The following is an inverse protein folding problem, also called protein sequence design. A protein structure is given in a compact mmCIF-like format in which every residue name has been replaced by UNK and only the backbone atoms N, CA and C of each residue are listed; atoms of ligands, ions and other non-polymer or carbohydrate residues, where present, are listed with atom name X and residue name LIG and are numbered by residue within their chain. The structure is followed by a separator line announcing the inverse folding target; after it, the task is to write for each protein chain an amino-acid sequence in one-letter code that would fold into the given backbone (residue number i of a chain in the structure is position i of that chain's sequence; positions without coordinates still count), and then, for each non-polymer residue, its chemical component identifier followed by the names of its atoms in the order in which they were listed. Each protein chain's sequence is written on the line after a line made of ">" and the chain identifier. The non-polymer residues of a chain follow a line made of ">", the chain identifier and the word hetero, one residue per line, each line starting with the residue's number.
data_IF_361792106534
#
_entry.id   IF_361792106534
#
_cell.length_a   1.000
_cell.length_b   1.000
_cell.length_c   1.000
_cell.angle_alpha   90.00
_cell.angle_beta   90.00
_cell.angle_gamma   90.00
#
_symmetry.space_group_name_H-M   'P 1'
#
loop_
_entity.id
_entity.type
_entity.pdbx_description
1 polymer ?
#
# COMPACT_ATOMS: atom_id res chain seq x y z
N UNK A 1 6.81 -4.79 -12.83
CA UNK A 1 6.09 -6.11 -12.20
C UNK A 1 5.43 -5.84 -11.28
N UNK A 2 4.46 -6.02 -10.69
CA UNK A 2 3.42 -5.48 -9.32
C UNK A 2 3.54 -6.85 -8.38
N UNK A 3 4.38 -6.64 -7.03
CA UNK A 3 4.68 -7.55 -6.22
C UNK A 3 3.04 -7.70 -5.45
N UNK A 4 2.23 -7.34 -5.88
CA UNK A 4 0.84 -8.20 -5.69
C UNK A 4 0.79 -9.55 -6.00
N UNK A 5 0.96 -9.22 -7.41
CA UNK A 5 0.81 -10.58 -8.66
C UNK A 5 1.34 -11.93 -8.37
N UNK A 6 2.60 -11.64 -7.41
CA UNK A 6 3.85 -13.09 -7.01
C UNK A 6 3.38 -13.23 -5.54
N UNK A 7 1.97 -12.63 -4.47
CA UNK A 7 1.92 -13.27 -3.28
C UNK A 7 0.66 -13.34 -2.86
N UNK A 8 -0.60 -12.72 -3.63
CA UNK A 8 -1.63 -12.42 -3.39
C UNK A 8 -2.69 -13.30 -3.53
N UNK A 9 -3.03 -14.00 -2.52
CA UNK A 9 -4.58 -14.76 -2.88
C UNK A 9 -5.43 -14.53 -3.65
N UNK A 10 -5.74 -15.50 -4.82
CA UNK A 10 -6.86 -15.17 -5.74
C UNK A 10 -8.18 -14.80 -5.06
N UNK A 11 -9.51 -14.20 -5.19
CA UNK A 11 -10.48 -13.96 -4.78
C UNK A 11 -11.54 -13.20 -5.63
N UNK A 12 -12.34 -13.29 -5.36
CA UNK A 12 -13.72 -12.91 -5.98
C UNK A 12 -14.54 -11.72 -4.92
N UNK A 13 -14.31 -10.71 -6.21
CA UNK A 13 -15.39 -9.07 -5.30
C UNK A 13 -16.74 -9.16 -5.94
N UNK A 14 -17.37 -8.06 -5.02
CA UNK A 14 -18.36 -7.75 -5.67
C UNK A 14 -18.50 -6.63 -6.41
N UNK A 15 -19.06 -6.11 -7.39
CA UNK A 15 -18.67 -4.38 -7.34
C UNK A 15 -20.10 -3.70 -7.29
N UNK A 16 -19.83 -2.58 -6.36
CA UNK A 16 -21.06 -2.17 -5.61
C UNK A 16 -21.60 -0.78 -6.84
N UNK A 17 -20.42 -0.11 -7.30
CA UNK A 17 -20.63 1.70 -7.52
C UNK A 17 -19.41 1.48 -8.46
N UNK A 18 -19.91 1.83 -9.98
CA UNK A 18 -18.91 2.40 -11.16
C UNK A 18 -18.84 4.02 -11.13
N UNK A 19 -18.14 4.39 -11.55
CA UNK A 19 -18.04 5.75 -11.40
C UNK A 19 -16.99 6.76 -12.53
N UNK A 20 -17.35 8.12 -13.00
CA UNK A 20 -16.36 8.71 -13.56
C UNK A 20 -16.04 9.73 -12.54
N UNK A 21 -14.47 9.66 -12.30
CA UNK A 21 -13.93 10.90 -11.40
C UNK A 21 -14.33 12.09 -12.10
N UNK A 22 -15.06 12.99 -11.47
CA UNK A 22 -15.26 14.60 -11.25
C UNK A 22 -13.92 14.89 -10.89
N UNK A 23 -13.92 16.02 -11.98
CA UNK A 23 -12.69 17.21 -12.33
C UNK A 23 -11.42 16.83 -12.47
N UNK A 24 -11.43 15.81 -12.89
CA UNK A 24 -10.29 15.46 -13.80
C UNK A 24 -9.51 14.95 -14.93
N UNK A 25 -8.53 15.34 -15.25
CA UNK A 25 -8.14 15.20 -17.03
C UNK A 25 -6.77 14.52 -16.97
N UNK A 26 -6.21 13.46 -17.15
CA UNK A 26 -7.36 12.48 -18.13
C UNK A 26 -8.58 12.35 -17.32
N UNK A 27 -9.09 11.42 -17.97
CA UNK A 27 -10.81 11.19 -17.59
C UNK A 27 -10.37 9.94 -16.70
N UNK A 28 -10.82 9.91 -15.23
CA UNK A 28 -10.86 8.20 -14.76
C UNK A 28 -11.43 7.83 -14.26
N UNK A 29 -11.53 6.82 -14.15
CA UNK A 29 -12.91 5.70 -13.47
C UNK A 29 -12.69 5.24 -12.32
N UNK A 30 -13.17 5.19 -11.80
CA UNK A 30 -13.06 4.57 -10.37
C UNK A 30 -14.30 3.53 -10.12
N UNK A 31 -14.28 2.16 -9.73
CA UNK A 31 -14.57 1.00 -9.55
C UNK A 31 -14.77 1.00 -7.99
N UNK A 32 -15.91 0.69 -6.79
CA UNK A 32 -16.25 0.33 -5.67
C UNK A 32 -16.90 -0.97 -5.78
N UNK A 33 -15.67 -1.85 -5.07
CA UNK A 33 -16.28 -3.23 -4.69
C UNK A 33 -15.80 -4.18 -3.08
N UNK A 34 -16.95 -4.57 -3.37
CA UNK A 34 -16.53 -5.64 -1.57
C UNK A 34 -16.21 -7.17 -2.00
N UNK A 35 -15.49 -6.84 -0.99
CA UNK A 35 -15.40 -8.85 -1.08
C UNK A 35 -15.02 -8.82 0.63
N UNK A 36 -15.00 -10.87 0.91
CA UNK A 36 -14.86 -11.21 2.28
C UNK A 36 -13.18 -10.91 2.71
N UNK A 37 -13.12 -11.20 3.92
CA UNK A 37 -12.02 -11.15 4.68
C UNK A 37 -11.91 -12.97 4.74
N UNK A 38 -10.85 -13.68 5.32
CA UNK A 38 -10.48 -14.53 5.96
C UNK A 38 -11.57 -14.87 7.42
N UNK A 39 -11.62 -13.84 7.91
CA UNK A 39 -12.26 -13.57 9.39
C UNK A 39 -14.04 -13.74 8.73
N UNK A 40 -14.50 -13.97 7.59
CA UNK A 40 -16.11 -13.54 7.31
C UNK A 40 -16.14 -12.42 7.34
N UNK A 41 -15.95 -11.04 7.34
CA UNK A 41 -16.04 -10.00 7.59
C UNK A 41 -15.84 -9.14 6.04
N UNK A 42 -16.76 -8.59 6.19
CA UNK A 42 -16.28 -7.66 4.53
C UNK A 42 -15.81 -6.54 4.46
N UNK A 43 -15.31 -6.45 3.59
CA UNK A 43 -14.03 -4.95 3.62
C UNK A 43 -14.54 -4.49 2.13
N UNK A 44 -14.61 -2.81 1.70
CA UNK A 44 -14.64 -2.48 0.65
C UNK A 44 -13.64 -2.05 0.22
N UNK A 45 -13.26 -1.96 -1.05
CA UNK A 45 -11.84 -1.20 -1.59
C UNK A 45 -12.30 -0.53 -3.00
N UNK A 46 -11.73 1.02 -3.08
CA UNK A 46 -12.21 1.44 -4.51
C UNK A 46 -10.57 1.64 -5.14
N UNK A 47 -11.05 1.23 -6.53
CA UNK A 47 -9.99 1.48 -7.50
C UNK A 47 -10.31 2.35 -8.80
N UNK A 48 -9.04 2.77 -8.91
CA UNK A 48 -9.03 3.62 -10.52
C UNK A 48 -8.78 2.53 -11.36
N UNK A 49 -9.68 2.61 -12.61
CA UNK A 49 -9.54 1.32 -13.54
C UNK A 49 -9.58 2.26 -15.00
N UNK A 50 -9.14 1.72 -16.19
CA UNK A 50 -8.71 2.39 -17.23
C UNK A 50 -10.31 1.97 -18.12
N UNK A 51 -10.55 2.52 -18.97
CA UNK A 51 -11.83 2.72 -19.81
C UNK A 51 -12.10 1.26 -20.34
N UNK A 52 -11.07 0.50 -20.61
CA UNK A 52 -11.15 -0.78 -21.42
C UNK A 52 -11.70 -2.12 -20.22
N UNK A 53 -11.59 -1.75 -19.23
CA UNK A 53 -12.38 -2.21 -17.49
C UNK A 53 -13.64 -2.01 -18.10
N UNK A 54 -13.60 -0.63 -17.73
CA UNK A 54 -14.90 0.09 -17.37
C UNK A 54 -15.88 -0.32 -18.23
N UNK A 55 -15.88 -0.76 -19.22
CA UNK A 55 -16.67 -0.64 -20.72
C UNK A 55 -17.22 -1.91 -20.25
N UNK A 56 -16.77 -2.80 -20.25
CA UNK A 56 -17.00 -4.10 -19.72
C UNK A 56 -17.67 -4.62 -18.32
N UNK A 57 -17.35 -3.86 -17.17
CA UNK A 57 -17.92 -4.11 -15.89
C UNK A 57 -19.33 -3.76 -15.85
N UNK A 58 -20.42 -4.39 -15.50
CA UNK A 58 -21.71 -3.85 -14.75
C UNK A 58 -22.04 -4.11 -13.10
N UNK A 59 -22.42 -3.41 -12.58
CA UNK A 59 -23.15 -3.52 -11.00
C UNK A 59 -23.25 -4.63 -10.35
N UNK A 60 -23.02 -5.55 -9.70
CA UNK A 60 -23.24 -6.44 -9.27
C UNK A 60 -22.26 -7.79 -10.11
N UNK A 61 -21.32 -7.26 -10.70
CA UNK A 61 -20.83 -8.59 -11.64
C UNK A 61 -19.85 -8.97 -10.15
N UNK A 62 -19.27 -10.11 -10.70
CA UNK A 62 -18.36 -10.48 -9.84
C UNK A 62 -16.88 -10.52 -10.48
N UNK A 63 -15.64 -10.06 -9.53
CA UNK A 63 -14.46 -10.13 -10.57
C UNK A 63 -13.20 -10.57 -9.62
N UNK A 64 -12.39 -10.86 -10.61
CA UNK A 64 -11.24 -11.71 -9.57
C UNK A 64 -10.06 -10.74 -9.54
N UNK A 65 -10.05 -10.53 -7.97
CA UNK A 65 -9.05 -9.74 -7.35
C UNK A 65 -7.91 -10.46 -6.62
N UNK A 66 -6.78 -9.73 -7.01
CA UNK A 66 -5.60 -9.99 -5.47
C UNK A 66 -5.62 -9.77 -4.33
N UNK A 67 -6.40 -10.31 -3.45
CA UNK A 67 -5.71 -9.90 -1.92
C UNK A 67 -5.02 -10.84 -0.96
N UNK A 68 -4.40 -9.34 -0.74
CA UNK A 68 -3.67 -9.38 0.58
C UNK A 68 -4.04 -8.92 1.79
N UNK A 69 -4.22 -10.16 2.89
CA UNK A 69 -4.00 -9.11 4.25
C UNK A 69 -3.16 -9.24 5.10
N UNK A 70 -2.65 -7.50 5.56
CA UNK A 70 -1.37 -7.52 6.56
C UNK A 70 -1.80 -7.03 7.96
N UNK A 71 -1.10 -7.16 8.83
CA UNK A 71 -1.32 -6.80 10.28
C UNK A 71 -0.06 -5.54 10.41
N UNK A 72 -0.65 -4.22 10.55
CA UNK A 72 0.47 -3.48 10.84
C UNK A 72 -0.29 -2.71 11.92
N UNK A 73 0.99 -2.41 12.82
CA UNK A 73 0.45 -1.39 14.59
C UNK A 73 -0.76 -2.17 14.90
N UNK A 74 -0.44 -3.61 14.95
CA UNK A 74 -2.17 -4.26 15.51
C UNK A 74 -3.35 -4.09 15.21
N UNK A 75 -3.49 -2.94 13.99
CA UNK A 75 -4.51 -3.21 13.20
C UNK A 75 -4.48 -4.27 11.58
N UNK A 76 -5.59 -4.82 11.56
CA UNK A 76 -5.47 -5.86 10.21
C UNK A 76 -5.97 -4.77 9.36
N UNK A 77 -4.86 -4.47 8.13
CA UNK A 77 -5.24 -3.74 7.00
C UNK A 77 -5.47 -5.07 5.75
N UNK A 78 -6.49 -4.80 4.91
CA UNK A 78 -6.72 -5.31 3.96
C UNK A 78 -6.30 -4.86 2.49
N UNK A 79 -5.59 -5.15 1.57
CA UNK A 79 -5.56 -4.62 0.43
C UNK A 79 -5.75 -5.48 -0.99
N UNK A 80 -6.42 -5.16 -1.91
CA UNK A 80 -6.76 -5.75 -3.08
C UNK A 80 -6.66 -4.94 -4.30
N UNK A 81 -6.62 -6.04 -5.04
CA UNK A 81 -6.12 -5.48 -6.43
C UNK A 81 -7.02 -6.03 -7.67
N UNK A 82 -7.77 -5.70 -8.89
CA UNK A 82 -8.43 -6.24 -9.71
C UNK A 82 -7.06 -6.88 -10.52
N UNK A 83 -7.57 -8.10 -10.92
CA UNK A 83 -6.52 -8.49 -11.78
C UNK A 83 -6.07 -8.11 -13.02
N UNK A 84 -7.16 -7.83 -14.04
CA UNK A 84 -7.34 -6.75 -14.86
C UNK A 84 -7.00 -5.94 -14.99
N UNK A 85 -6.68 -5.08 -13.95
CA UNK A 85 -6.22 -3.85 -13.65
C UNK A 85 -4.55 -3.61 -13.44
N UNK A 86 -4.21 -3.14 -15.04
CA UNK A 86 -2.16 -2.57 -14.63
C UNK A 86 -2.17 -1.09 -14.27
N UNK A 87 -3.18 -0.55 -13.88
CA UNK A 87 -2.76 0.30 -12.66
C UNK A 87 -2.28 0.62 -11.60
N UNK A 88 -1.39 0.98 -11.35
CA UNK A 88 -0.77 0.80 -10.21
C UNK A 88 -1.44 1.12 -8.93
N UNK A 89 -1.99 0.24 -8.05
CA UNK A 89 -2.69 0.88 -6.57
C UNK A 89 -1.51 1.07 -5.64
N UNK A 90 -1.36 2.61 -5.91
CA UNK A 90 0.13 2.95 -5.79
C UNK A 90 0.32 3.94 -4.36
N UNK A 91 -0.73 3.63 -3.46
CA UNK A 91 -0.09 4.58 -1.99
C UNK A 91 0.13 3.93 -1.06
N UNK A 92 0.13 2.49 -0.75
CA UNK A 92 0.20 2.22 0.36
C UNK A 92 2.37 1.51 -0.15
N UNK A 93 2.29 0.84 -0.99
CA UNK A 93 3.41 0.24 -1.31
C UNK A 93 4.51 1.38 -1.20
N UNK A 94 3.95 2.77 -2.21
CA UNK A 94 5.32 3.51 -2.08
C UNK A 94 5.30 3.95 -0.08
N UNK A 95 4.30 3.85 0.13
CA UNK A 95 4.40 4.52 1.72
C UNK A 95 5.29 3.52 2.48
N UNK A 96 5.33 1.81 2.40
CA UNK A 96 6.20 0.96 2.92
C UNK A 96 7.74 1.58 2.99
N UNK A 97 8.13 1.61 1.52
CA UNK A 97 9.47 1.84 0.77
C UNK A 97 9.88 3.15 1.75
N UNK A 98 9.17 3.96 1.66
CA UNK A 98 9.08 5.92 2.15
C UNK A 98 9.45 5.29 3.58
N UNK A 99 8.88 4.72 4.20
CA UNK A 99 9.41 4.57 5.44
C UNK A 99 10.56 3.82 6.36
N UNK A 100 10.58 2.96 4.73
CA UNK A 100 11.87 1.93 5.41
C UNK A 100 13.42 2.80 4.73
N UNK A 101 13.04 3.72 3.84
CA UNK A 101 14.13 4.69 3.90
C UNK A 101 14.42 5.94 4.77
N UNK A 102 13.04 5.93 5.31
CA UNK A 102 13.50 7.18 6.69
C UNK A 102 13.62 6.32 7.96
N UNK A 103 13.59 5.07 7.77
CA UNK A 103 13.84 4.74 9.40
C UNK A 103 15.48 4.34 9.17
N UNK A 104 15.98 3.63 7.74
CA UNK A 104 17.22 3.89 7.59
C UNK A 104 17.78 4.43 7.82
N UNK A 105 17.75 6.30 7.01
CA UNK A 105 18.08 7.73 7.61
C UNK A 105 18.32 7.76 8.55
N UNK A 106 17.76 7.77 10.07
CA UNK A 106 17.23 8.12 11.30
C UNK A 106 18.27 6.98 11.99
N UNK A 107 18.41 5.56 11.21
CA UNK A 107 19.46 4.58 12.27
C UNK A 107 20.81 5.32 11.95
N UNK A 108 21.20 5.43 10.60
CA UNK A 108 22.63 5.68 10.27
C UNK A 108 22.60 7.25 11.02
N UNK A 109 21.75 8.11 11.43
CA UNK A 109 21.57 9.73 11.67
C UNK A 109 22.39 9.06 13.61
N UNK A 110 21.27 8.27 14.02
CA UNK A 110 21.93 8.17 15.51
C UNK A 110 22.95 7.56 15.79
N UNK A 111 23.33 6.11 14.73
CA UNK A 111 24.91 5.79 14.73
C UNK A 111 25.57 6.92 14.89
N UNK A 112 25.91 7.97 13.79
CA UNK A 112 26.70 8.86 13.85
C UNK A 112 26.76 9.85 15.06
N UNK A 113 25.75 9.76 15.55
CA UNK A 113 25.35 10.55 16.58
C UNK A 113 26.33 10.03 17.84
N UNK A 114 25.98 8.43 18.27
CA UNK A 114 27.02 7.75 19.01
C UNK A 114 28.05 7.59 18.95
N UNK A 115 28.72 8.05 18.26
CA UNK A 115 29.81 7.60 17.54
C UNK A 115 30.59 9.29 17.59
N UNK A 116 29.78 10.05 17.48
CA UNK A 116 30.65 11.40 17.62
C UNK A 116 30.38 12.00 19.50
N UNK A 117 29.41 11.28 20.19
CA UNK A 117 29.32 10.89 21.29
C UNK A 117 30.42 10.44 22.15
N UNK A 118 30.58 9.38 21.84
CA UNK A 118 31.76 8.19 22.32
C UNK A 118 32.74 8.90 22.29
N UNK A 119 33.30 9.48 20.66
CA UNK A 119 34.53 10.13 20.64
C UNK A 119 34.48 11.23 21.34
N UNK A 120 33.73 12.24 21.77
CA UNK A 120 33.94 13.56 22.64
C UNK A 120 34.12 13.44 23.78
N UNK A 121 33.40 11.86 24.46
CA UNK A 121 34.29 11.48 25.42
C UNK A 121 34.93 11.08 25.84
N UNK A 122 36.20 10.42 25.00
CA UNK A 122 37.54 9.77 25.00
C UNK A 122 38.30 11.09 24.81
N UNK A 123 38.12 12.32 24.47
CA UNK A 123 38.87 13.44 24.28
C UNK A 123 38.37 13.79 25.49
N UNK A 124 37.24 14.22 26.59
CA UNK A 124 37.04 14.61 27.72
C UNK A 124 37.61 14.33 28.65
N UNK A 125 37.85 12.85 28.95
CA UNK A 125 38.65 12.02 29.59
C UNK A 125 39.93 11.68 29.37
N UNK A 126 40.95 12.36 28.33
CA UNK A 126 42.05 12.57 28.13
C UNK A 126 42.37 13.69 28.65
N UNK A 127 41.82 14.58 28.89
CA UNK A 127 42.04 16.20 29.59
C UNK A 127 41.73 16.11 30.84
N UNK A 128 42.22 15.51 31.53
CA UNK A 128 42.07 15.71 32.96
C UNK A 128 43.86 15.91 33.67
N UNK A 129 44.31 17.11 34.43
CA UNK A 129 45.98 17.31 33.89
C UNK A 129 46.20 16.30 35.10
#
# INVERSE_FOLDING_TARGET
>A
MNHLENLGNLSFAVVQEIGRVKNKFPIQYECHYSFSLKNGQLAESSEVIPYSIYRKLKLGDSIQIYRKEMTVFGRKIAVSKIKENDEVSTPLIHLERFFRGAVAYFAVLIGLATLFRAWGLQFRTYRSP
#
